data_IF_631997075231
#
_entry.id   IF_631997075231
#
_cell.length_a   1.000
_cell.length_b   1.000
_cell.length_c   1.000
_cell.angle_alpha   90.00
_cell.angle_beta   90.00
_cell.angle_gamma   90.00
#
_symmetry.space_group_name_H-M   'P 1'
#
loop_
_entity.id
_entity.type
_entity.pdbx_description
1 polymer ?
#
# COMPACT_ATOMS: atom_id res chain seq x y z
N UNK A 1 -5.83 17.29 -16.15
CA UNK A 1 -6.64 16.09 -16.20
C UNK A 1 -6.56 15.21 -15.32
N UNK A 2 -6.33 15.14 -14.10
CA UNK A 2 -6.48 13.86 -13.13
C UNK A 2 -7.06 13.80 -12.15
N UNK A 3 -8.10 15.01 -11.52
CA UNK A 3 -8.96 15.12 -10.03
C UNK A 3 -10.30 14.80 -10.50
N UNK A 4 -10.54 14.67 -12.20
CA UNK A 4 -12.17 13.94 -12.47
C UNK A 4 -12.20 12.62 -12.36
N UNK A 5 -10.97 11.81 -12.78
CA UNK A 5 -10.71 10.32 -12.78
C UNK A 5 -10.32 9.70 -11.31
N UNK A 6 -9.61 10.63 -10.46
CA UNK A 6 -9.98 10.31 -9.21
C UNK A 6 -11.50 10.61 -8.35
N UNK A 7 -12.31 11.33 -9.00
CA UNK A 7 -13.78 11.89 -8.06
C UNK A 7 -14.87 10.93 -8.92
N UNK A 8 -14.41 10.15 -10.00
CA UNK A 8 -15.00 9.23 -10.53
C UNK A 8 -15.08 7.90 -10.05
N UNK A 9 -13.89 7.75 -9.65
CA UNK A 9 -13.16 6.44 -8.93
C UNK A 9 -13.47 5.73 -7.52
N UNK A 10 -13.63 7.11 -6.86
CA UNK A 10 -13.69 7.43 -5.25
C UNK A 10 -12.10 7.19 -4.69
N UNK A 11 -11.23 7.69 -5.42
CA UNK A 11 -10.02 7.78 -5.00
C UNK A 11 -9.40 9.03 -4.41
N UNK A 12 -8.92 8.85 -3.07
CA UNK A 12 -8.76 10.02 -2.55
C UNK A 12 -7.67 10.01 -1.75
N UNK A 13 -6.96 11.56 -1.45
CA UNK A 13 -5.38 11.39 -1.01
C UNK A 13 -5.49 11.84 0.26
N UNK A 14 -3.98 10.92 1.31
CA UNK A 14 -4.19 11.03 2.46
C UNK A 14 -2.94 11.07 2.63
N UNK A 15 -2.65 11.23 4.15
CA UNK A 15 -0.90 10.80 4.58
C UNK A 15 -0.49 12.45 4.69
N UNK A 16 0.81 12.70 4.58
CA UNK A 16 1.19 14.08 5.12
C UNK A 16 0.77 14.52 4.54
N UNK A 17 0.88 15.09 3.43
CA UNK A 17 0.39 16.02 2.08
C UNK A 17 -0.75 15.93 2.35
N UNK A 18 -1.97 15.38 2.59
CA UNK A 18 -3.33 15.64 2.71
C UNK A 18 -3.44 16.69 4.24
N UNK A 19 -2.21 16.00 5.02
CA UNK A 19 -2.94 16.34 6.51
C UNK A 19 -2.00 18.03 6.36
N UNK A 20 -1.24 18.44 5.51
CA UNK A 20 -0.47 20.06 5.21
C UNK A 20 -1.38 20.97 5.28
N UNK A 21 -2.90 20.23 4.38
CA UNK A 21 -3.90 20.89 4.06
C UNK A 21 -4.49 21.23 5.07
N UNK A 22 -4.79 20.86 6.14
CA UNK A 22 -5.72 21.00 7.27
C UNK A 22 -4.56 21.83 8.67
N UNK A 23 -3.19 21.18 8.50
CA UNK A 23 -2.24 21.56 9.25
C UNK A 23 -0.72 21.48 9.14
N UNK A 24 -1.13 23.34 8.40
CA UNK A 24 0.33 23.82 7.87
C UNK A 24 1.84 22.87 8.83
N UNK A 25 2.84 22.72 8.10
CA UNK A 25 4.20 22.44 8.47
C UNK A 25 3.89 20.77 8.90
N UNK A 26 2.94 20.29 8.07
CA UNK A 26 2.83 18.82 8.33
C UNK A 26 3.66 17.49 7.14
N UNK A 27 3.74 18.19 6.42
CA UNK A 27 4.39 17.61 5.70
C UNK A 27 5.80 18.43 5.05
N UNK A 28 6.36 17.59 4.00
CA UNK A 28 8.00 18.26 3.70
C UNK A 28 8.11 18.13 2.45
N UNK A 29 9.17 18.55 1.51
CA UNK A 29 9.43 18.58 0.34
C UNK A 29 9.61 16.61 -0.45
N UNK A 30 10.07 16.22 0.97
CA UNK A 30 10.52 14.95 0.59
C UNK A 30 9.20 13.74 1.38
N UNK A 31 8.12 14.41 1.51
CA UNK A 31 6.58 13.75 1.65
C UNK A 31 6.56 13.11 0.42
N UNK A 32 5.62 11.65 1.01
CA UNK A 32 4.99 11.03 -0.35
C UNK A 32 3.81 11.39 -0.68
N UNK A 33 3.29 11.15 -1.87
CA UNK A 33 1.89 11.98 -2.37
C UNK A 33 0.86 10.43 -1.98
N UNK A 34 -0.12 10.18 -0.94
CA UNK A 34 -0.28 8.76 -1.01
C UNK A 34 -1.74 8.83 -1.55
N UNK A 35 -2.15 8.39 -2.64
CA UNK A 35 -3.35 7.83 -3.42
C UNK A 35 -4.13 6.48 -2.59
N UNK A 36 -5.27 6.55 -2.26
CA UNK A 36 -5.64 5.45 -1.65
C UNK A 36 -6.88 5.57 -2.92
N UNK A 37 -7.44 3.71 -3.49
CA UNK A 37 -8.53 4.05 -4.41
C UNK A 37 -8.95 2.35 -4.06
N UNK A 38 -10.19 2.61 -4.48
CA UNK A 38 -11.37 1.21 -3.80
C UNK A 38 -10.34 0.03 -4.56
N UNK A 39 -10.92 -1.18 -3.95
CA UNK A 39 -9.90 -1.99 -4.67
C UNK A 39 -11.04 -2.54 -5.39
N UNK A 40 -11.16 -2.09 -6.54
CA UNK A 40 -12.38 -2.48 -7.62
C UNK A 40 -11.02 -1.99 -9.29
N UNK A 41 -10.83 -3.65 -9.56
CA UNK A 41 -9.68 -3.54 -10.75
C UNK A 41 -9.97 -1.96 -12.10
N UNK A 42 -11.21 -2.03 -12.37
CA UNK A 42 -11.67 -1.09 -13.44
C UNK A 42 -11.17 1.02 -12.38
N UNK A 43 -11.50 0.95 -11.17
CA UNK A 43 -10.75 1.81 -10.63
C UNK A 43 -9.39 1.80 -10.09
N UNK A 44 -8.71 0.90 -10.05
CA UNK A 44 -6.99 0.83 -9.98
C UNK A 44 -6.21 1.06 -11.45
N UNK A 45 -7.25 0.73 -12.08
CA UNK A 45 -6.55 0.32 -13.58
C UNK A 45 -6.62 2.61 -14.11
N UNK A 46 -8.27 2.78 -13.74
CA UNK A 46 -8.45 4.28 -14.19
C UNK A 46 -7.26 5.05 -13.97
N UNK A 47 -7.18 4.75 -12.49
CA UNK A 47 -6.50 6.21 -11.44
C UNK A 47 -5.06 5.65 -11.87
N UNK A 48 -4.50 4.60 -12.03
CA UNK A 48 -3.05 4.37 -12.23
C UNK A 48 -2.80 4.94 -13.66
N UNK A 49 -3.82 4.78 -14.43
CA UNK A 49 -3.42 5.26 -15.67
C UNK A 49 -3.51 7.00 -15.74
N UNK A 50 -4.16 7.43 -15.29
CA UNK A 50 -4.51 8.99 -15.04
C UNK A 50 -3.21 9.56 -14.25
N UNK A 51 -2.21 8.55 -13.49
CA UNK A 51 -1.07 9.14 -12.67
C UNK A 51 0.03 8.93 -13.25
N UNK A 52 0.28 8.11 -14.33
CA UNK A 52 0.92 7.75 -15.34
C UNK A 52 0.94 8.99 -16.57
N UNK A 53 -0.50 9.28 -16.76
CA UNK A 53 -0.86 10.22 -18.06
C UNK A 53 -0.29 11.61 -17.10
N UNK A 54 -0.24 11.86 -16.34
CA UNK A 54 0.08 13.13 -14.78
C UNK A 54 1.54 12.78 -14.89
N UNK A 55 2.80 12.03 -15.61
CA UNK A 55 4.04 11.79 -15.32
C UNK A 55 4.12 11.08 -13.81
N UNK A 56 3.53 10.56 -13.51
CA UNK A 56 3.99 9.52 -12.66
C UNK A 56 4.59 8.13 -13.23
N UNK A 57 5.95 7.73 -13.16
CA UNK A 57 6.33 6.34 -13.49
C UNK A 57 5.83 5.27 -11.95
N UNK A 58 5.41 4.18 -12.53
CA UNK A 58 5.24 3.17 -11.25
C UNK A 58 6.92 2.21 -11.79
N UNK A 59 7.10 1.64 -10.57
CA UNK A 59 8.20 1.16 -10.45
C UNK A 59 7.43 -0.80 -10.51
N UNK A 60 7.76 -1.08 -11.86
CA UNK A 60 7.17 -2.84 -11.50
C UNK A 60 7.94 -3.73 -10.34
N UNK A 61 7.06 -4.84 -10.41
CA UNK A 61 7.50 -5.94 -9.16
C UNK A 61 9.12 -6.23 -9.44
N UNK A 62 8.75 -6.62 -10.88
CA UNK A 62 10.43 -7.09 -11.39
C UNK A 62 11.02 -5.99 -11.14
N UNK A 63 10.85 -4.94 -11.49
CA UNK A 63 12.14 -3.64 -11.63
C UNK A 63 12.53 -3.65 -9.94
N UNK A 64 11.57 -3.53 -8.67
CA UNK A 64 12.03 -3.17 -7.36
C UNK A 64 12.40 -4.27 -6.82
N UNK A 65 11.93 -5.75 -7.34
CA UNK A 65 13.13 -6.56 -7.17
C UNK A 65 14.13 -6.98 -7.64
N UNK A 66 14.48 -6.47 -8.78
CA UNK A 66 16.24 -6.36 -9.18
C UNK A 66 16.86 -5.48 -8.51
N UNK A 67 16.11 -3.98 -8.26
CA UNK A 67 17.16 -3.00 -7.82
C UNK A 67 17.57 -3.61 -6.39
N UNK A 68 16.67 -4.06 -5.78
CA UNK A 68 16.75 -4.44 -4.17
C UNK A 68 17.75 -5.41 -4.23
N UNK A 69 17.78 -6.59 -5.03
CA UNK A 69 18.86 -6.89 -5.38
C UNK A 69 20.24 -6.83 -5.18
N UNK A 70 20.25 -6.00 -6.35
CA UNK A 70 21.19 -5.24 -7.09
C UNK A 70 21.88 -4.34 -6.29
N UNK A 71 21.09 -3.50 -4.35
CA UNK A 71 21.31 -2.30 -3.72
C UNK A 71 21.49 -3.19 -2.22
N UNK A 72 21.09 -4.47 -2.27
CA UNK A 72 21.39 -5.22 -0.83
C UNK A 72 21.86 -6.67 -1.15
N UNK A 73 22.20 -7.40 -2.23
CA UNK A 73 22.26 -8.54 -2.53
C UNK A 73 21.48 -9.66 -1.66
N UNK A 74 20.38 -8.86 -1.68
CA UNK A 74 18.81 -9.64 -1.46
C UNK A 74 17.92 -9.26 -1.71
N UNK A 75 16.79 -9.92 -1.47
CA UNK A 75 15.04 -10.01 -1.78
C UNK A 75 14.54 -11.02 -1.39
N UNK A 76 13.43 -10.25 -0.14
CA UNK A 76 12.07 -11.13 -0.14
C UNK A 76 11.21 -10.81 -1.22
N UNK A 77 10.52 -11.91 -1.53
CA UNK A 77 9.09 -11.75 -2.86
C UNK A 77 7.95 -11.89 -1.96
N UNK A 78 7.05 -11.45 -1.76
CA UNK A 78 5.77 -12.26 -1.13
C UNK A 78 5.02 -13.10 -2.39
N UNK A 79 3.66 -13.35 -2.12
CA UNK A 79 2.93 -14.29 -3.08
C UNK A 79 2.46 -13.33 -4.22
N UNK A 80 2.20 -12.03 -4.04
CA UNK A 80 1.14 -11.25 -4.70
C UNK A 80 2.81 -10.73 -6.03
N UNK A 81 3.72 -10.39 -5.30
CA UNK A 81 5.23 -10.18 -5.94
C UNK A 81 5.61 -11.22 -6.97
N UNK A 82 5.49 -12.34 -6.60
CA UNK A 82 5.85 -13.54 -6.99
C UNK A 82 4.80 -14.12 -8.67
N UNK A 83 3.45 -13.58 -8.24
CA UNK A 83 2.46 -13.70 -9.44
C UNK A 83 2.62 -12.17 -10.29
N UNK A 84 2.81 -11.35 -9.57
CA UNK A 84 3.34 -9.88 -10.49
C UNK A 84 4.24 -10.38 -11.42
N UNK A 85 5.30 -11.19 -11.23
CA UNK A 85 6.95 -11.09 -11.32
C UNK A 85 6.76 -12.40 -12.67
N UNK A 86 5.88 -13.02 -11.99
CA UNK A 86 5.88 -14.30 -13.56
C UNK A 86 4.77 -13.36 -14.66
N UNK A 87 3.71 -12.98 -14.33
CA UNK A 87 2.49 -12.33 -15.71
C UNK A 87 3.47 -11.13 -16.30
N UNK A 88 4.49 -10.52 -15.21
CA UNK A 88 5.51 -9.43 -16.61
C UNK A 88 6.26 -9.86 -17.13
N UNK A 89 7.22 -11.42 -16.67
CA UNK A 89 8.16 -12.06 -17.11
C UNK A 89 7.34 -13.23 -18.45
N UNK A 90 5.87 -13.14 -17.83
CA UNK A 90 5.17 -14.03 -19.73
C UNK A 90 5.06 -13.34 -20.45
N UNK A 91 4.30 -11.66 -20.40
CA UNK A 91 4.09 -10.67 -21.30
C UNK A 91 5.46 -10.23 -21.86
N UNK A 92 5.63 -9.69 -20.96
CA UNK A 92 7.26 -8.84 -21.77
C UNK A 92 8.32 -9.64 -22.08
N UNK A 93 8.14 -9.76 -23.23
CA UNK A 93 9.73 -10.46 -23.83
C UNK A 93 10.62 -9.27 -24.17
N UNK A 94 10.98 -8.27 -23.21
CA UNK A 94 12.17 -7.34 -23.32
C UNK A 94 13.22 -7.58 -23.04
N UNK A 95 14.77 -7.42 -23.50
CA UNK A 95 16.28 -7.63 -22.87
C UNK A 95 16.14 -7.35 -21.38
N UNK A 96 15.76 -8.27 -20.81
CA UNK A 96 16.14 -8.30 -18.95
C UNK A 96 17.37 -7.76 -18.91
N UNK A 97 17.84 -7.37 -17.63
CA UNK A 97 19.01 -6.82 -17.05
C UNK A 97 19.45 -8.56 -16.29
N UNK A 98 20.50 -8.36 -15.88
CA UNK A 98 20.69 -9.39 -15.12
C UNK A 98 20.23 -9.57 -13.72
N UNK A 99 20.27 -8.83 -13.29
CA UNK A 99 19.48 -9.38 -12.07
C UNK A 99 17.80 -9.24 -11.89
N UNK A 100 17.62 -8.97 -12.79
CA UNK A 100 15.79 -9.14 -13.79
C UNK A 100 15.87 -10.76 -13.99
N UNK A 101 16.72 -11.59 -14.37
CA UNK A 101 16.62 -12.71 -14.88
C UNK A 101 16.85 -13.43 -14.01
N UNK A 102 17.94 -13.22 -12.93
CA UNK A 102 18.02 -13.89 -11.68
C UNK A 102 16.88 -13.98 -11.17
N UNK A 103 16.22 -12.54 -10.64
CA UNK A 103 14.88 -13.35 -10.03
C UNK A 103 13.55 -13.87 -11.01
N UNK A 104 13.78 -13.90 -11.94
CA UNK A 104 12.83 -14.55 -12.87
C UNK A 104 13.04 -16.29 -12.72
N UNK A 105 13.98 -16.13 -12.80
CA UNK A 105 14.50 -17.83 -13.08
C UNK A 105 14.22 -18.09 -11.69
N UNK A 106 14.34 -17.50 -10.61
CA UNK A 106 14.70 -18.10 -9.19
C UNK A 106 12.77 -18.09 -8.93
N UNK A 107 11.99 -17.14 -9.36
CA UNK A 107 10.45 -17.50 -9.54
C UNK A 107 9.92 -19.00 -10.30
N UNK A 108 10.83 -18.86 -11.49
CA UNK A 108 10.53 -20.05 -12.73
C UNK A 108 11.18 -21.41 -11.66
N UNK A 109 12.40 -21.47 -11.35
CA UNK A 109 12.94 -22.18 -10.42
C UNK A 109 11.75 -23.08 -9.42
N UNK A 110 11.34 -22.32 -8.44
CA UNK A 110 10.56 -22.33 -7.31
C UNK A 110 9.26 -22.75 -7.90
N UNK A 111 8.59 -22.12 -8.96
CA UNK A 111 6.92 -22.61 -9.23
C UNK A 111 7.66 -22.16 -10.88
N UNK A 112 7.57 -23.50 -11.03
CA UNK A 112 7.63 -24.24 -12.54
C UNK A 112 6.15 -24.08 -13.72
N UNK A 113 5.31 -24.11 -12.57
CA UNK A 113 3.69 -23.65 -13.43
C UNK A 113 3.89 -22.38 -13.25
N UNK A 114 4.74 -21.39 -13.07
CA UNK A 114 4.29 -20.14 -13.29
C UNK A 114 4.90 -19.79 -14.31
N UNK A 115 5.95 -20.82 -15.11
CA UNK A 115 6.92 -20.26 -17.00
C UNK A 115 5.69 -19.99 -17.87
N UNK A 116 3.83 -21.13 -17.66
CA UNK A 116 3.27 -20.98 -18.50
C UNK A 116 1.39 -20.51 -17.81
N UNK A 117 1.77 -18.88 -17.74
CA UNK A 117 0.31 -18.36 -16.87
C UNK A 117 -1.33 -18.56 -17.64
N UNK A 118 -0.95 -19.45 -19.10
CA UNK A 118 -2.53 -18.87 -19.77
C UNK A 118 -3.55 -19.97 -18.92
N UNK A 119 -3.13 -20.71 -18.36
CA UNK A 119 -3.90 -22.13 -17.73
C UNK A 119 -4.39 -21.24 -16.15
N UNK A 120 -4.10 -19.94 -15.87
CA UNK A 120 -4.60 -19.29 -14.45
C UNK A 120 -4.73 -17.65 -14.80
N UNK A 121 -5.16 -17.56 -16.48
CA UNK A 121 -5.42 -16.21 -16.60
C UNK A 121 -7.13 -16.64 -16.76
N UNK A 122 -7.75 -15.62 -16.19
CA UNK A 122 -8.98 -15.68 -16.24
C UNK A 122 -9.85 -14.73 -17.46
N UNK A 123 -10.54 -15.05 -18.07
CA UNK A 123 -10.85 -14.12 -19.29
C UNK A 123 -11.36 -12.51 -19.01
N UNK A 124 -11.12 -12.17 -17.57
CA UNK A 124 -11.26 -10.84 -17.60
C UNK A 124 -9.94 -10.07 -17.44
N UNK A 125 -8.64 -11.16 -17.91
CA UNK A 125 -7.44 -10.81 -17.63
C UNK A 125 -6.40 -11.13 -16.30
N UNK A 126 -7.29 -10.82 -15.25
CA UNK A 126 -6.62 -11.22 -13.79
C UNK A 126 -6.06 -12.73 -13.39
N UNK A 127 -4.88 -13.07 -13.06
CA UNK A 127 -4.83 -14.10 -12.53
C UNK A 127 -5.26 -15.16 -11.22
N UNK A 128 -5.86 -15.61 -11.80
CA UNK A 128 -6.45 -16.87 -10.58
C UNK A 128 -5.95 -17.29 -9.79
N UNK A 129 -5.65 -17.48 -8.61
CA UNK A 129 -5.27 -17.55 -7.36
C UNK A 129 -4.62 -18.95 -7.34
N UNK A 130 -3.08 -18.71 -6.69
CA UNK A 130 -2.39 -19.86 -6.26
C UNK A 130 -2.05 -19.96 -5.22
N UNK A 131 -2.94 -20.67 -4.15
CA UNK A 131 -3.02 -20.60 -2.52
C UNK A 131 -1.89 -21.37 -2.38
N UNK A 132 -0.64 -21.96 -2.66
CA UNK A 132 0.05 -22.78 -2.36
C UNK A 132 1.27 -22.15 -2.05
N UNK A 133 1.78 -20.78 -2.79
CA UNK A 133 2.59 -19.88 -3.17
C UNK A 133 2.96 -19.37 -1.71
N UNK A 134 4.38 -20.02 -1.16
CA UNK A 134 5.18 -18.85 -0.18
C UNK A 134 6.17 -18.32 -0.57
N UNK A 135 6.16 -17.34 0.49
CA UNK A 135 7.19 -16.40 0.60
C UNK A 135 8.42 -16.85 0.22
N UNK A 136 9.27 -16.12 -0.79
CA UNK A 136 11.00 -16.72 -0.85
C UNK A 136 11.47 -15.45 -0.71
N UNK A 137 12.68 -15.65 -0.34
CA UNK A 137 14.13 -14.95 -0.44
C UNK A 137 15.34 -15.49 -1.48
N UNK A 138 15.42 -14.34 -2.23
CA UNK A 138 16.27 -14.64 -2.90
C UNK A 138 17.78 -13.82 -2.60
N UNK A 139 18.91 -14.16 -3.11
CA UNK A 139 20.26 -14.01 -2.36
C UNK A 139 20.93 -13.15 -3.71
N UNK A 140 22.09 -13.28 -3.92
CA UNK A 140 22.86 -12.32 -4.89
C UNK A 140 23.15 -14.29 -5.40
N UNK A 141 23.25 -13.82 -7.17
CA UNK A 141 23.84 -15.32 -7.34
C UNK A 141 22.22 -16.35 -7.77
N UNK A 142 21.23 -16.08 -6.92
CA UNK A 142 19.97 -16.60 -7.39
C UNK A 142 19.42 -17.53 -6.49
N UNK A 143 20.26 -17.57 -5.53
CA UNK A 143 20.26 -18.66 -4.54
C UNK A 143 18.96 -18.40 -3.74
N UNK A 144 18.10 -19.72 -4.04
CA UNK A 144 16.52 -19.37 -3.36
C UNK A 144 16.29 -20.00 -2.13
N UNK A 145 15.84 -19.84 -0.87
CA UNK A 145 15.64 -20.39 0.21
C UNK A 145 13.93 -20.27 0.77
N UNK A 146 13.34 -20.97 1.12
CA UNK A 146 11.64 -21.14 1.56
C UNK A 146 11.97 -20.12 2.47
N UNK A 147 11.06 -18.83 3.04
CA UNK A 147 10.93 -18.84 4.45
C UNK A 147 9.85 -19.85 5.15
N UNK A 148 9.87 -20.19 5.50
CA UNK A 148 8.82 -21.49 6.48
C UNK A 148 8.12 -20.36 6.96
N UNK A 149 6.95 -20.44 7.44
CA UNK A 149 5.71 -19.81 8.02
C UNK A 149 5.92 -19.82 9.73
N UNK A 150 7.21 -19.08 9.78
CA UNK A 150 7.38 -18.77 10.87
C UNK A 150 6.30 -17.60 11.79
N UNK A 151 6.00 -17.79 12.59
CA UNK A 151 4.85 -16.88 13.49
C UNK A 151 5.19 -15.27 13.34
N UNK A 152 4.69 -15.06 11.74
CA UNK A 152 4.94 -13.47 11.22
C UNK A 152 3.16 -13.64 10.73
N UNK A 153 2.10 -13.54 11.05
CA UNK A 153 1.09 -13.21 11.37
C UNK A 153 0.06 -13.45 10.21
N UNK A 154 -0.51 -14.08 10.51
CA UNK A 154 -2.32 -14.64 10.42
C UNK A 154 -2.96 -13.07 10.46
N UNK A 155 -2.43 -12.62 9.23
CA UNK A 155 -3.41 -11.31 9.15
C UNK A 155 -3.53 -12.05 7.49
N UNK A 156 -4.83 -12.71 7.60
CA UNK A 156 -5.53 -12.92 6.54
C UNK A 156 -5.59 -11.56 5.60
N UNK A 157 -5.34 -10.74 5.04
CA UNK A 157 -5.62 -9.65 4.25
C UNK A 157 -5.91 -10.08 3.04
N UNK A 158 -7.44 -9.60 3.01
CA UNK A 158 -8.31 -10.00 1.60
C UNK A 158 -7.48 -9.87 0.26
N UNK A 159 -7.31 -10.99 -0.71
CA UNK A 159 -7.19 -11.30 -2.20
C UNK A 159 -8.17 -10.00 -2.54
N UNK A 160 -6.97 -9.61 -3.73
CA UNK A 160 -7.18 -9.24 -5.41
C UNK A 160 -6.24 -7.88 -5.53
N UNK A 161 -5.43 -8.15 -6.15
CA UNK A 161 -4.63 -6.81 -7.45
C UNK A 161 -3.15 -7.01 -6.57
N UNK A 162 -2.35 -8.11 -6.83
CA UNK A 162 -1.21 -7.72 -6.81
C UNK A 162 0.07 -7.27 -6.69
N UNK A 163 -0.24 -5.66 -6.00
CA UNK A 163 0.28 -5.23 -4.75
C UNK A 163 -0.27 -4.30 -4.15
N UNK A 164 -0.89 -3.80 -2.77
CA UNK A 164 -1.66 -3.35 -1.98
C UNK A 164 -1.32 -2.47 -2.26
N UNK A 165 -0.01 -2.03 -2.44
CA UNK A 165 0.86 -0.32 -2.59
C UNK A 165 1.71 -0.56 -4.02
N UNK A 166 1.32 0.34 -5.07
CA UNK A 166 2.37 0.42 -5.92
C UNK A 166 2.92 1.77 -5.80
N UNK A 167 4.40 1.44 -5.47
CA UNK A 167 5.37 2.53 -5.82
C UNK A 167 5.25 2.92 -6.92
N UNK A 168 6.33 4.62 -6.55
CA UNK A 168 5.71 5.44 -7.89
C UNK A 168 6.57 6.40 -7.55
N UNK A 169 7.50 6.96 -8.95
CA UNK A 169 8.01 8.31 -8.85
C UNK A 169 7.29 9.29 -10.05
N UNK A 170 7.17 11.03 -9.55
CA UNK A 170 6.45 11.69 -10.60
C UNK A 170 8.20 12.46 -10.68
N UNK A 171 8.29 12.65 -11.31
CA UNK A 171 9.39 13.87 -11.98
C UNK A 171 8.37 14.83 -12.28
N UNK A 172 9.42 15.97 -11.73
CA UNK A 172 8.85 17.72 -11.78
C UNK A 172 10.13 18.62 -11.81
N UNK A 173 10.34 19.36 -13.04
CA UNK A 173 11.38 19.93 -12.70
C UNK A 173 12.55 19.69 -12.27
N UNK A 174 13.09 18.40 -13.07
CA UNK A 174 14.39 18.11 -12.03
C UNK A 174 14.22 17.37 -10.75
N UNK A 175 13.28 17.53 -9.85
CA UNK A 175 13.07 16.92 -8.71
C UNK A 175 11.75 15.53 -8.54
N UNK A 176 12.58 14.70 -8.17
CA UNK A 176 11.64 13.48 -8.03
C UNK A 176 10.99 13.02 -6.91
N UNK A 177 9.80 12.98 -6.87
CA UNK A 177 8.69 12.93 -5.68
C UNK A 177 8.25 11.34 -5.57
N UNK A 178 8.40 11.00 -4.71
CA UNK A 178 7.38 9.29 -4.17
C UNK A 178 5.85 9.48 -4.28
N UNK A 179 5.40 8.43 -5.12
CA UNK A 179 4.16 8.49 -5.21
C UNK A 179 3.60 7.11 -4.84
N UNK A 180 2.28 6.93 -4.23
CA UNK A 180 2.21 5.72 -4.18
C UNK A 180 0.47 5.48 -4.41
N UNK A 181 0.38 4.40 -5.12
CA UNK A 181 -1.60 4.22 -5.34
C UNK A 181 -1.22 2.90 -4.22
N UNK A 182 -2.08 2.81 -3.29
CA UNK A 182 -2.71 2.33 -1.97
C UNK A 182 -3.93 1.74 -2.05
N UNK A 183 -4.47 0.83 -2.82
CA UNK A 183 -5.11 -0.36 -2.91
C UNK A 183 -6.04 -0.61 -1.44
N UNK A 184 -7.78 -0.03 -1.42
CA UNK A 184 -8.17 -0.35 -0.11
C UNK A 184 -8.22 -2.19 -0.01
N UNK A 185 -8.80 -2.72 0.91
CA UNK A 185 -9.06 -3.96 1.31
C UNK A 185 -10.39 -4.56 1.09
N UNK A 186 -10.93 -5.87 0.61
CA UNK A 186 -12.57 -6.37 0.69
C UNK A 186 -12.07 -7.46 1.90
N UNK A 187 -12.94 -7.11 2.55
CA UNK A 187 -12.96 -8.28 3.43
C UNK A 187 -14.28 -9.31 3.15
N UNK A 188 -13.83 -10.52 2.45
CA UNK A 188 -14.50 -11.26 2.12
C UNK A 188 -15.59 -12.20 3.31
N UNK A 189 -14.54 -12.10 3.81
CA UNK A 189 -15.89 -12.60 5.47
C UNK A 189 -17.08 -12.14 5.52
N UNK A 190 -17.14 -11.03 5.56
CA UNK A 190 -18.12 -9.99 5.82
C UNK A 190 -19.15 -9.44 5.07
N UNK A 191 -20.20 -10.17 4.47
CA UNK A 191 -21.32 -9.87 3.98
C UNK A 191 -22.38 -9.03 4.30
N UNK A 192 -22.23 -8.34 5.38
CA UNK A 192 -23.23 -7.65 6.11
C UNK A 192 -23.51 -6.51 5.61
N UNK A 193 -24.50 -5.61 5.32
CA UNK A 193 -24.90 -4.23 4.72
C UNK A 193 -24.49 -3.41 4.93
N UNK A 194 -23.93 -3.44 6.90
CA UNK A 194 -23.43 -2.10 7.69
C UNK A 194 -22.15 -2.09 7.22
N UNK A 195 -21.11 -3.00 7.09
CA UNK A 195 -19.45 -3.06 6.97
C UNK A 195 -19.08 -2.62 5.45
N UNK A 196 -20.25 -1.76 4.92
CA UNK A 196 -19.15 -0.64 3.49
C UNK A 196 -18.12 -0.01 3.70
N UNK A 197 -17.41 0.57 4.88
CA UNK A 197 -16.72 1.26 5.19
C UNK A 197 -15.70 0.38 5.06
N UNK A 198 -15.42 -0.88 5.81
CA UNK A 198 -14.74 -1.59 5.91
C UNK A 198 -13.70 -2.30 4.59
N UNK A 199 -14.83 -2.03 3.25
CA UNK A 199 -14.77 -2.35 2.28
C UNK A 199 -14.05 -1.09 1.26
N UNK A 200 -13.60 -0.09 1.58
CA UNK A 200 -13.21 1.02 1.29
C UNK A 200 -12.27 1.88 1.16
N UNK A 201 -11.57 2.86 0.75
CA UNK A 201 -9.94 3.71 1.17
C UNK A 201 -10.31 3.74 2.94
N UNK A 202 -11.69 4.39 3.18
CA UNK A 202 -11.48 4.10 4.98
C UNK A 202 -10.63 3.01 5.84
N UNK A 203 -11.23 1.89 5.84
CA UNK A 203 -10.79 1.06 6.41
C UNK A 203 -8.79 1.36 6.29
N UNK A 204 -8.36 1.31 5.22
CA UNK A 204 -6.67 1.89 5.23
C UNK A 204 -6.48 3.52 5.92
N UNK A 205 -7.42 4.69 5.72
CA UNK A 205 -7.24 5.44 6.76
C UNK A 205 -7.31 5.52 7.89
N UNK A 206 -8.50 4.89 8.45
CA UNK A 206 -8.96 4.19 9.60
C UNK A 206 -7.70 3.38 10.56
N UNK A 207 -7.13 2.87 10.42
CA UNK A 207 -6.14 2.00 10.55
C UNK A 207 -4.85 2.15 10.65
N UNK A 208 -4.51 3.72 10.58
CA UNK A 208 -3.47 4.54 10.77
C UNK A 208 -2.96 4.25 11.92
N UNK A 209 -1.86 4.47 12.54
CA UNK A 209 -0.81 4.14 13.72
C UNK A 209 -1.58 5.24 14.63
N UNK A 210 -1.91 6.51 14.13
CA UNK A 210 -2.41 7.99 15.14
C UNK A 210 -3.04 8.55 14.33
N UNK A 211 -3.72 9.68 15.22
CA UNK A 211 -5.10 10.38 15.43
C UNK A 211 -4.84 11.20 13.97
N UNK A 212 -3.93 11.89 13.84
CA UNK A 212 -3.06 13.42 12.84
C UNK A 212 -3.14 12.75 11.50
N UNK A 213 -3.05 11.64 10.98
CA UNK A 213 -2.90 11.31 9.64
C UNK A 213 -4.37 10.71 9.54
N UNK A 214 -5.45 10.53 10.04
CA UNK A 214 -6.78 10.03 9.68
C UNK A 214 -7.60 11.30 9.63
N UNK A 215 -7.07 11.68 7.91
CA UNK A 215 -7.42 12.74 7.09
C UNK A 215 -7.58 12.10 5.84
N UNK A 216 -8.87 13.01 4.99
CA UNK A 216 -8.64 12.57 3.55
C UNK A 216 -9.05 13.85 2.19
N UNK A 217 -8.72 13.73 1.53
CA UNK A 217 -9.03 14.95 0.55
C UNK A 217 -9.43 14.15 -0.68
N UNK A 218 -10.81 14.38 -1.10
CA UNK A 218 -11.53 13.69 -2.27
C UNK A 218 -11.64 15.67 -3.08
N UNK A 219 -12.08 15.07 -4.72
CA UNK A 219 -12.78 16.18 -5.10
C UNK A 219 -13.85 17.03 -4.50
N UNK A 220 -14.79 16.11 -3.65
CA UNK A 220 -16.07 16.66 -3.33
C UNK A 220 -15.85 17.01 -1.59
N UNK A 221 -15.05 16.61 -1.28
CA UNK A 221 -14.62 16.67 0.39
C UNK A 221 -13.75 16.46 0.95
N UNK A 222 -13.43 17.69 2.07
CA UNK A 222 -11.87 17.54 3.02
C UNK A 222 -12.72 16.77 4.04
N UNK A 223 -12.16 15.91 4.51
CA UNK A 223 -12.19 15.55 6.19
C UNK A 223 -11.14 15.27 6.64
N UNK A 224 -11.12 15.58 8.12
CA UNK A 224 -10.19 14.86 9.08
C UNK A 224 -10.77 15.22 10.39
N UNK A 225 -10.39 13.77 10.87
CA UNK A 225 -11.47 13.44 11.99
C UNK A 225 -10.78 13.79 13.53
N UNK A 226 -10.01 14.10 13.14
CA UNK A 226 -9.38 14.36 14.67
C UNK A 226 -9.13 16.18 14.85
N UNK A 227 -9.84 16.83 13.60
CA UNK A 227 -8.66 18.44 13.61
C UNK A 227 -8.66 18.88 14.94
N UNK A 228 -9.76 18.96 15.48
CA UNK A 228 -9.12 19.67 16.99
C UNK A 228 -7.89 19.31 17.92
N UNK A 229 -7.84 18.46 18.01
CA UNK A 229 -6.47 17.86 18.43
C UNK A 229 -5.17 18.17 17.51
N UNK A 230 -5.25 17.57 16.37
CA UNK A 230 -4.31 17.98 15.68
C UNK A 230 -4.01 18.91 15.08
N UNK A 231 -4.89 20.12 14.82
CA UNK A 231 -4.25 21.69 14.88
C UNK A 231 -4.09 22.05 16.08
N UNK A 232 -3.69 21.58 17.33
CA UNK A 232 -2.96 22.10 17.93
C UNK A 232 -1.37 20.98 18.73
N UNK A 233 -1.12 20.34 17.15
CA UNK A 233 -0.38 19.68 17.31
C UNK A 233 -0.22 18.17 18.56
N UNK A 234 -0.90 18.17 18.51
CA UNK A 234 -1.73 16.83 19.21
C UNK A 234 -1.86 15.84 18.44
N UNK A 235 -1.63 14.53 18.97
CA UNK A 235 -2.45 13.24 18.55
C UNK A 235 -2.21 11.64 19.19
N UNK A 236 -3.63 11.16 19.72
CA UNK A 236 -3.54 10.29 20.12
C UNK A 236 -2.74 9.06 19.05
N UNK A 237 -2.04 8.28 19.95
CA UNK A 237 -1.35 6.81 19.76
C UNK A 237 -1.64 6.14 19.74
N UNK A 238 -2.10 5.40 18.82
CA UNK A 238 -2.90 3.94 18.75
C UNK A 238 -2.03 2.73 18.64
N UNK A 239 -2.70 1.73 20.09
CA UNK A 239 -1.92 0.31 19.79
C UNK A 239 -2.06 -0.73 18.72
N UNK A 240 -0.53 -0.81 18.35
CA UNK A 240 -0.55 -1.82 17.03
C UNK A 240 -0.13 -2.68 17.28
N UNK A 241 -0.14 -4.02 16.50
CA UNK A 241 0.83 -5.08 16.12
C UNK A 241 2.07 -5.07 16.55
N UNK A 242 2.93 -5.95 17.33
CA UNK A 242 4.18 -5.65 17.39
C UNK A 242 5.15 -6.07 16.09
N UNK A 243 4.66 -6.85 15.17
CA UNK A 243 5.34 -6.57 13.77
C UNK A 243 5.25 -5.23 13.29
N UNK A 244 4.30 -4.94 13.43
CA UNK A 244 4.58 -2.57 13.01
C UNK A 244 5.17 -2.01 13.99
N UNK A 245 5.21 -2.41 14.64
CA UNK A 245 5.21 -1.56 16.14
C UNK A 245 6.53 -0.57 15.84
N UNK A 246 7.72 -1.12 15.15
CA UNK A 246 9.19 -0.48 15.23
C UNK A 246 8.38 0.73 13.88
N UNK A 247 7.82 0.26 12.55
CA UNK A 247 7.43 0.92 11.55
C UNK A 247 6.40 2.63 12.24
N UNK A 248 5.41 2.45 12.87
CA UNK A 248 4.88 2.62 13.59
C UNK A 248 5.06 4.23 14.33
N UNK A 249 6.27 3.47 15.38
CA UNK A 249 7.66 4.49 15.91
C UNK A 249 8.27 5.29 15.13
N UNK A 250 8.95 4.58 13.92
CA UNK A 250 9.76 5.91 12.88
C UNK A 250 8.90 6.47 12.80
N UNK A 251 7.45 6.65 11.83
CA UNK A 251 6.33 7.21 11.39
C UNK A 251 5.67 8.28 12.84
N UNK A 252 5.89 7.89 13.98
CA UNK A 252 5.60 8.65 14.82
C UNK A 252 6.56 9.67 15.30
N UNK A 253 7.63 9.11 15.37
CA UNK A 253 8.85 10.21 15.32
C UNK A 253 9.34 11.77 13.87
N UNK A 254 9.03 11.08 13.00
CA UNK A 254 8.69 11.80 12.03
C UNK A 254 7.50 13.18 12.31
N UNK A 255 6.67 12.81 12.91
CA UNK A 255 5.70 14.08 12.86
C UNK A 255 5.84 14.46 14.88
N UNK A 256 6.45 13.68 15.21
CA UNK A 256 7.38 14.90 16.69
C UNK A 256 8.42 16.07 15.64
N UNK A 257 9.33 15.32 15.07
CA UNK A 257 10.43 16.72 14.61
C UNK A 257 9.59 18.08 13.77
N UNK A 258 7.89 17.20 13.62
CA UNK A 258 7.24 17.97 12.98
C UNK A 258 6.32 18.78 13.73
N UNK A 259 6.74 18.94 15.27
CA UNK A 259 5.72 19.55 16.27
C UNK A 259 4.91 18.98 17.05
N UNK A 260 4.80 17.74 16.47
CA UNK A 260 3.61 17.05 17.13
C UNK A 260 3.67 16.58 18.55
N UNK A 261 2.99 16.13 19.54
CA UNK A 261 3.18 15.60 20.66
C UNK A 261 1.80 14.20 20.83
N UNK A 262 2.35 13.58 21.10
CA UNK A 262 1.94 11.97 20.89
C UNK A 262 1.53 11.81 22.10
N UNK A 263 0.11 11.06 22.57
CA UNK A 263 -0.51 11.46 23.74
C UNK A 263 -1.39 9.47 23.75
N UNK A 264 -0.63 8.39 24.29
CA UNK A 264 -1.01 6.96 24.66
C UNK A 264 -2.43 7.24 25.15
N UNK A 265 -3.38 6.73 24.40
CA UNK A 265 -4.22 6.43 24.73
C UNK A 265 -4.86 5.73 26.42
N UNK A 266 -4.71 6.29 27.15
CA UNK A 266 -4.29 5.63 28.44
C UNK A 266 -5.57 4.60 28.42
N UNK A 267 -4.88 3.00 29.33
CA UNK A 267 -5.64 2.12 29.23
C UNK A 267 -7.06 2.63 30.85
N UNK A 268 -7.92 3.55 30.21
CA UNK A 268 -9.05 3.63 31.19
C UNK A 268 -9.54 2.58 30.50
N UNK A 269 -10.10 1.86 31.91
CA UNK A 269 -10.84 0.36 32.15
C UNK A 269 -12.76 0.92 31.79
N UNK A 270 -13.05 1.19 30.88
CA UNK A 270 -14.58 1.57 30.60
C UNK A 270 -14.25 1.99 29.59
N UNK A 271 -15.30 0.40 28.44
CA UNK A 271 -15.36 -0.01 27.40
C UNK A 271 -15.01 1.14 26.74
N UNK A 272 -14.32 1.04 25.13
CA UNK A 272 -14.62 2.06 24.09
C UNK A 272 -15.90 1.26 23.55
N UNK A 273 -16.92 1.26 23.90
CA UNK A 273 -18.08 1.20 22.90
C UNK A 273 -17.69 1.55 21.29
N UNK A 274 -18.04 0.84 20.45
CA UNK A 274 -18.17 1.98 19.20
C UNK A 274 -19.43 2.33 19.07
N UNK A 275 -20.45 2.78 20.34
CA UNK A 275 -21.02 3.45 19.65
C UNK A 275 -21.78 5.02 20.05
N UNK A 276 -20.42 5.12 20.50
CA UNK A 276 -19.92 7.16 20.48
C UNK A 276 -19.93 7.58 18.72
N UNK A 277 -20.44 7.26 17.67
CA UNK A 277 -20.89 7.98 16.82
C UNK A 277 -22.01 9.33 17.82
N UNK A 278 -21.83 10.13 17.56
CA UNK A 278 -22.41 11.61 17.40
C UNK A 278 -23.40 11.55 17.28
N UNK A 279 -24.74 10.77 17.25
CA UNK A 279 -26.25 11.33 16.70
C UNK A 279 -26.56 12.66 16.37
N UNK A 280 -26.20 13.47 15.46
CA UNK A 280 -27.52 14.26 14.76
C UNK A 280 -28.19 13.77 13.49
#
# INVERSE_FOLDING_TARGET
>A
MSQRVMARHGAVLSGSRALEYFVPGSSTNDSDWDFYVPPILPSIIAVKNALEKSGVTFESSLESAARKLREKSEVVLNQNQIVSIAYEAFFNKSSWSMEQRIVINSVRYMYPALRDMTIHIRENGSVGWMEDLIPIFIREGGRVTFLPPHEEITHVYPENVASKVLSSTAHRNGSAVSVQLVVGTIDHRMTSITDGLSQTVFGSILSFYGSHVQCMLSKHIAIHLYYRLASGKRAFRWQVPEAVHRKAEDAVQKYVTRGFRFITASDNGGGMDFSLCPRQ
#
